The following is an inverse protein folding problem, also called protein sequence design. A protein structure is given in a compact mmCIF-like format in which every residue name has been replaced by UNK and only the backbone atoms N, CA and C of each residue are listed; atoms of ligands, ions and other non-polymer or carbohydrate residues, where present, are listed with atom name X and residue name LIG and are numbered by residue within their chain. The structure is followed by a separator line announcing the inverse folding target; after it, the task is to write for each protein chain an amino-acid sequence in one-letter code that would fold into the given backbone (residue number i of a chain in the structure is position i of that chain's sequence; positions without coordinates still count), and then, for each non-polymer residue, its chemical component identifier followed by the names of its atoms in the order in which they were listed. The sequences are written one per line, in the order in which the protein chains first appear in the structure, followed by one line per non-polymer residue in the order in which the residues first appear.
data_IF_397785593871
#
_entry.id   IF_397785593871
#
_cell.length_a   1.000
_cell.length_b   1.000
_cell.length_c   1.000
_cell.angle_alpha   90.00
_cell.angle_beta   90.00
_cell.angle_gamma   90.00
#
_symmetry.space_group_name_H-M   'P 1'
#
loop_
_entity.id
_entity.type
_entity.pdbx_description
1 polymer ?
#
# COMPACT_ATOMS: atom_id res chain seq x y z
N UNK A 1 -10.80 22.48 43.02
CA UNK A 1 -10.85 22.17 41.81
C UNK A 1 -10.43 23.06 40.78
N UNK A 2 -9.66 23.96 40.33
CA UNK A 2 -9.17 24.70 39.32
C UNK A 2 -7.63 23.83 39.30
N UNK A 3 -6.58 23.08 40.41
CA UNK A 3 -5.65 22.59 39.90
C UNK A 3 -5.67 21.29 39.35
N UNK A 4 -6.47 20.65 39.58
CA UNK A 4 -7.28 19.22 39.70
C UNK A 4 -7.82 19.13 38.04
N UNK A 5 -8.56 19.67 37.72
CA UNK A 5 -8.45 20.10 36.09
C UNK A 5 -7.34 20.38 35.13
N UNK A 6 -6.60 21.18 35.85
CA UNK A 6 -5.30 21.14 35.03
C UNK A 6 -4.47 20.01 34.93
N UNK A 7 -4.41 19.80 35.72
CA UNK A 7 -3.50 18.32 35.63
C UNK A 7 -4.00 17.41 34.70
N UNK A 8 -5.76 17.43 34.98
CA UNK A 8 -6.24 16.47 34.21
C UNK A 8 -6.23 16.48 32.77
N UNK A 9 -6.29 17.93 32.27
CA UNK A 9 -5.92 18.40 31.17
C UNK A 9 -4.74 18.12 30.18
N UNK A 10 -3.61 18.52 31.26
CA UNK A 10 -2.76 17.69 30.66
C UNK A 10 -2.11 16.10 30.80
N UNK A 11 -2.47 15.52 31.21
CA UNK A 11 -2.73 14.30 31.33
C UNK A 11 -3.13 13.36 30.13
N UNK A 12 -4.56 14.25 29.71
CA UNK A 12 -5.37 13.97 28.55
C UNK A 12 -4.38 14.02 27.70
N UNK A 13 -3.73 14.88 27.36
CA UNK A 13 -2.89 15.64 26.04
C UNK A 13 -1.80 14.62 25.84
N UNK A 14 -1.02 14.24 26.96
CA UNK A 14 -0.27 13.54 26.99
C UNK A 14 0.08 12.17 26.85
N UNK A 15 -1.77 11.75 27.27
CA UNK A 15 -1.79 10.29 26.40
C UNK A 15 -2.18 9.71 25.03
N UNK A 16 -2.58 10.77 24.79
CA UNK A 16 -2.93 10.66 22.69
C UNK A 16 -1.76 10.92 22.02
N UNK A 17 -0.76 10.04 22.00
CA UNK A 17 0.57 9.93 21.25
C UNK A 17 -0.06 9.22 19.89
N UNK A 18 -0.37 10.06 19.00
CA UNK A 18 -0.89 9.41 18.04
C UNK A 18 0.52 9.17 17.43
N UNK A 19 0.12 8.10 16.67
CA UNK A 19 1.28 7.51 16.26
C UNK A 19 1.28 7.20 14.84
N UNK A 20 1.90 7.60 13.69
CA UNK A 20 1.34 7.91 12.35
C UNK A 20 1.65 6.01 12.43
N UNK A 21 0.10 5.65 11.65
CA UNK A 21 -0.06 4.21 10.87
C UNK A 21 0.18 4.67 9.96
N UNK A 22 1.40 3.93 9.01
CA UNK A 22 1.47 4.15 7.37
C UNK A 22 0.72 2.96 7.18
N UNK A 23 -0.38 3.23 6.23
CA UNK A 23 -1.02 1.78 5.85
C UNK A 23 -0.15 1.35 4.18
N UNK A 24 0.84 1.87 3.98
CA UNK A 24 2.00 1.51 2.92
C UNK A 24 3.06 1.77 3.21
N UNK A 25 4.06 0.82 3.21
CA UNK A 25 5.39 0.92 2.59
C UNK A 25 6.09 0.55 0.86
N UNK A 26 6.99 1.31 0.85
CA UNK A 26 7.30 1.53 -0.68
C UNK A 26 8.84 1.58 -0.60
N UNK A 27 9.36 0.39 -1.89
CA UNK A 27 10.59 0.03 -1.76
C UNK A 27 10.82 0.32 -3.19
N UNK A 28 12.01 1.20 -3.14
CA UNK A 28 12.24 1.09 -5.02
C UNK A 28 14.13 0.17 -5.05
N UNK A 29 13.35 -0.57 -6.07
CA UNK A 29 14.44 -1.64 -6.58
C UNK A 29 14.72 -1.21 -8.08
N UNK A 30 15.66 -0.89 -8.21
CA UNK A 30 16.11 -0.09 -9.61
C UNK A 30 15.02 0.46 -10.29
N UNK A 31 14.56 0.19 -11.54
CA UNK A 31 13.60 0.76 -11.93
C UNK A 31 11.96 0.29 -11.54
N UNK A 32 12.61 -0.47 -10.67
CA UNK A 32 10.54 -0.65 -9.81
C UNK A 32 10.73 -0.28 -8.29
N UNK A 33 9.43 -0.28 -8.27
CA UNK A 33 8.53 0.32 -7.00
C UNK A 33 7.63 -0.91 -6.91
N UNK A 34 7.77 -1.23 -5.52
CA UNK A 34 7.04 -2.54 -4.74
C UNK A 34 6.56 -1.75 -3.64
N UNK A 35 5.42 -1.64 -3.61
CA UNK A 35 4.60 -1.10 -2.62
C UNK A 35 4.01 -2.26 -1.97
N UNK A 36 3.89 -2.13 -0.73
CA UNK A 36 2.82 -2.88 0.09
C UNK A 36 2.06 -2.12 1.24
N UNK A 37 0.78 -2.60 0.90
CA UNK A 37 -0.32 -1.97 1.81
C UNK A 37 -1.72 -2.23 1.57
N UNK A 38 -2.64 -1.73 2.46
CA UNK A 38 -4.02 -1.89 2.32
C UNK A 38 -4.27 -1.97 0.97
N UNK A 39 -4.89 -2.78 0.28
CA UNK A 39 -5.89 -2.59 -0.99
C UNK A 39 -6.72 -1.53 -1.05
N UNK A 40 -8.00 -1.49 -0.52
CA UNK A 40 -8.66 -0.66 0.41
C UNK A 40 -8.79 -0.07 1.47
N UNK A 41 -8.53 1.47 1.49
CA UNK A 41 -8.10 2.00 2.78
C UNK A 41 -9.78 2.63 3.57
N UNK A 42 -9.92 2.38 4.90
CA UNK A 42 -9.28 1.49 5.50
C UNK A 42 -9.30 -0.01 5.58
N UNK A 43 -8.48 -0.69 6.16
CA UNK A 43 -8.35 -2.06 6.01
C UNK A 43 -9.56 -2.78 6.73
N UNK A 44 -10.38 -3.45 5.67
CA UNK A 44 -12.13 -4.18 6.12
C UNK A 44 -11.50 -5.72 5.96
N UNK A 45 -12.35 -6.04 7.09
CA UNK A 45 -11.87 -7.78 7.60
C UNK A 45 -12.84 -8.65 6.35
N UNK A 46 -12.41 -9.68 5.73
CA UNK A 46 -13.25 -10.71 4.64
C UNK A 46 -13.34 -9.91 3.64
N UNK A 47 -12.16 -8.82 2.71
CA UNK A 47 -12.27 -8.88 1.73
C UNK A 47 -10.36 -9.41 1.39
N UNK A 48 -11.08 -10.14 -0.05
CA UNK A 48 -9.96 -11.13 -0.50
C UNK A 48 -8.53 -9.68 -0.76
N UNK A 49 -7.00 -10.43 -0.72
CA UNK A 49 -5.85 -10.24 -0.68
C UNK A 49 -6.10 -9.19 -2.24
N UNK A 50 -5.47 -8.04 -2.30
CA UNK A 50 -5.30 -7.45 -3.69
C UNK A 50 -3.48 -7.04 -4.23
N UNK A 51 -3.20 -7.91 -5.28
CA UNK A 51 -1.89 -7.65 -5.93
C UNK A 51 -2.42 -7.01 -7.13
N UNK A 52 -1.59 -5.73 -7.24
CA UNK A 52 -1.87 -4.28 -8.21
C UNK A 52 -0.17 -4.49 -8.81
N UNK A 53 -0.61 -5.35 -9.82
CA UNK A 53 0.90 -4.89 -10.98
C UNK A 53 0.84 -3.47 -12.29
N UNK A 54 1.62 -2.64 -11.91
CA UNK A 54 1.11 -1.44 -12.37
C UNK A 54 2.40 -1.40 -13.60
N UNK A 55 2.29 -1.11 -14.96
CA UNK A 55 3.67 -1.23 -15.90
C UNK A 55 3.44 0.27 -16.27
N UNK A 56 4.09 1.45 -16.08
CA UNK A 56 3.72 2.81 -16.53
C UNK A 56 5.63 3.81 -16.73
N UNK A 57 5.93 4.18 -17.26
CA UNK A 57 6.91 5.15 -17.30
C UNK A 57 7.12 6.47 -17.37
N UNK A 58 7.96 6.80 -16.26
CA UNK A 58 7.72 8.44 -16.09
C UNK A 58 7.45 9.22 -16.83
N UNK A 59 6.40 10.46 -17.12
CA UNK A 59 6.25 11.26 -17.77
C UNK A 59 6.86 12.44 -17.72
N UNK A 60 6.80 13.65 -18.57
CA UNK A 60 7.19 14.76 -18.13
C UNK A 60 7.27 15.29 -17.01
N UNK A 61 6.20 15.26 -15.81
CA UNK A 61 6.33 16.20 -15.00
C UNK A 61 6.39 15.08 -13.43
N UNK A 62 6.95 15.37 -12.81
CA UNK A 62 6.92 14.32 -11.56
C UNK A 62 5.98 14.03 -11.01
N UNK A 63 5.52 12.55 -10.36
CA UNK A 63 3.99 12.13 -10.22
C UNK A 63 3.17 11.59 -11.67
N UNK A 64 3.53 12.09 -12.92
CA UNK A 64 3.04 11.54 -14.20
C UNK A 64 3.48 10.10 -13.96
N UNK A 65 2.63 9.42 -14.63
CA UNK A 65 2.44 8.02 -14.92
C UNK A 65 2.23 7.68 -16.15
N UNK A 66 2.99 7.56 -17.21
CA UNK A 66 2.30 7.14 -18.75
C UNK A 66 2.60 5.75 -18.81
N UNK A 67 1.28 5.14 -19.13
CA UNK A 67 0.74 3.35 -19.39
C UNK A 67 1.62 3.15 -21.12
N UNK A 68 2.63 1.78 -20.25
CA UNK A 68 3.04 1.47 -21.89
C UNK A 68 2.13 0.36 -22.76
N UNK A 69 1.93 0.50 -23.45
CA UNK A 69 1.36 -0.14 -24.77
C UNK A 69 1.93 -1.58 -24.38
N UNK A 70 1.06 -2.61 -24.48
CA UNK A 70 1.24 -4.04 -24.55
C UNK A 70 1.70 -4.31 -23.26
N UNK A 71 2.06 -3.94 -22.11
CA UNK A 71 3.18 -4.22 -21.30
C UNK A 71 2.71 -5.41 -20.73
N UNK A 72 1.89 -6.33 -20.75
CA UNK A 72 1.37 -7.20 -20.05
C UNK A 72 1.34 -8.56 -21.43
N UNK A 73 1.67 -8.29 -22.78
CA UNK A 73 1.32 -8.73 -23.65
C UNK A 73 2.31 -10.08 -23.52
N UNK A 74 1.95 -11.35 -23.30
CA UNK A 74 2.56 -12.40 -22.93
C UNK A 74 3.14 -12.68 -21.37
N UNK A 75 2.24 -12.08 -20.54
CA UNK A 75 2.99 -11.99 -18.78
C UNK A 75 2.40 -12.76 -18.82
N UNK A 76 3.41 -13.84 -18.21
CA UNK A 76 2.43 -15.00 -17.28
C UNK A 76 2.86 -14.80 -15.86
N UNK A 77 1.97 -14.68 -15.13
CA UNK A 77 1.82 -14.72 -13.38
C UNK A 77 2.07 -15.94 -12.76
N UNK A 78 2.50 -16.11 -11.74
CA UNK A 78 2.52 -17.29 -10.82
C UNK A 78 2.87 -16.45 -9.50
N UNK A 79 1.45 -17.16 -8.55
CA UNK A 79 1.24 -16.67 -7.31
C UNK A 79 2.32 -17.93 -6.63
N UNK A 80 2.81 -17.81 -5.32
CA UNK A 80 3.23 -18.71 -4.31
C UNK A 80 3.23 -18.47 -3.16
N UNK A 81 2.15 -19.43 -2.32
CA UNK A 81 1.85 -19.54 -1.28
C UNK A 81 2.39 -20.29 -0.01
N UNK A 82 3.02 -20.68 0.84
CA UNK A 82 3.20 -21.67 1.79
C UNK A 82 3.22 -23.37 0.69
N UNK A 83 3.75 -22.98 0.08
CA UNK A 83 4.12 -24.53 -0.87
C UNK A 83 3.39 -24.64 -2.10
N UNK A 84 2.05 -23.81 -1.91
CA UNK A 84 1.16 -23.77 -2.71
C UNK A 84 1.84 -23.07 -4.26
N UNK A 85 1.58 -23.40 -5.57
CA UNK A 85 1.68 -22.97 -6.39
C UNK A 85 0.58 -22.74 -7.63
N UNK A 86 0.51 -21.23 -8.03
CA UNK A 86 -0.89 -20.93 -9.00
C UNK A 86 -0.35 -19.84 -10.34
N UNK A 87 -0.50 -20.74 -11.37
CA UNK A 87 -0.35 -19.69 -12.80
C UNK A 87 -1.78 -19.24 -12.52
N UNK A 88 -2.01 -18.01 -12.52
CA UNK A 88 -2.89 -16.78 -12.68
C UNK A 88 -3.65 -16.79 -14.40
N UNK A 89 -4.53 -17.54 -14.92
CA UNK A 89 -5.08 -16.97 -16.04
C UNK A 89 -5.50 -15.80 -16.34
N UNK A 90 -4.36 -14.76 -17.47
CA UNK A 90 -4.67 -13.51 -17.63
C UNK A 90 -5.08 -13.56 -19.53
N UNK A 91 -6.64 -12.96 -19.35
CA UNK A 91 -7.15 -12.63 -20.30
C UNK A 91 -7.42 -10.89 -20.01
N UNK A 92 -6.01 -10.24 -20.96
CA UNK A 92 -6.63 -9.05 -21.61
C UNK A 92 -7.36 -8.39 -22.72
#
# INVERSE_FOLDING_TARGET
MKKSFLFLSVLLISGFGMSSAYGHTTIYLEQYEIEAGWGDEPPVVNLPNKIVIEVAESGEKEGLRIGVNSAFKSMTATLMSGGATKELDINF
#
